data_IF_363662051777
#
_entry.id   IF_363662051777
#
_cell.length_a   1.000
_cell.length_b   1.000
_cell.length_c   1.000
_cell.angle_alpha   90.00
_cell.angle_beta   90.00
_cell.angle_gamma   90.00
#
_symmetry.space_group_name_H-M   'P 1'
#
loop_
_entity.id
_entity.type
_entity.pdbx_description
1 polymer ?
#
# COMPACT_ATOMS: atom_id res chain seq x y z
N UNK A 1 21.34 9.19 -10.74
CA UNK A 1 21.95 8.71 -9.53
C UNK A 1 23.29 9.67 -9.23
N UNK A 2 23.67 10.71 -9.44
CA UNK A 2 24.84 11.89 -9.69
C UNK A 2 24.75 12.35 -7.91
N UNK A 3 23.68 12.13 -7.16
CA UNK A 3 23.82 12.72 -5.46
C UNK A 3 23.88 11.73 -4.62
N UNK A 4 23.65 10.40 -4.94
CA UNK A 4 23.55 9.22 -4.61
C UNK A 4 24.25 8.97 -3.22
N UNK A 5 25.74 9.33 -3.03
CA UNK A 5 26.74 9.11 -2.27
C UNK A 5 26.39 10.61 -1.10
N UNK A 6 26.19 11.89 -2.14
CA UNK A 6 25.73 13.24 -1.08
C UNK A 6 24.65 12.78 -0.01
N UNK A 7 24.00 12.08 -0.28
CA UNK A 7 22.14 11.85 -0.34
C UNK A 7 22.40 10.45 0.78
N UNK A 8 23.43 9.90 0.77
CA UNK A 8 23.50 8.53 1.50
C UNK A 8 24.59 9.19 2.83
N UNK A 9 25.15 9.61 2.57
CA UNK A 9 26.11 11.00 3.66
C UNK A 9 24.90 11.39 4.93
N UNK A 10 23.96 12.40 4.03
CA UNK A 10 23.37 12.83 4.76
C UNK A 10 22.44 12.30 5.65
N UNK A 11 21.75 10.97 4.55
CA UNK A 11 21.00 10.20 5.69
C UNK A 11 21.24 9.48 6.51
N UNK A 12 22.51 8.92 6.58
CA UNK A 12 23.21 8.07 7.76
C UNK A 12 23.17 7.09 7.32
N UNK A 13 22.56 6.67 6.09
CA UNK A 13 22.67 4.95 5.43
C UNK A 13 24.30 4.45 4.67
N UNK A 14 24.18 3.14 4.90
CA UNK A 14 25.28 2.39 4.89
C UNK A 14 25.58 2.25 3.15
N UNK A 15 24.50 2.12 2.62
CA UNK A 15 24.47 1.69 1.36
C UNK A 15 23.40 2.18 0.39
N UNK A 16 23.67 2.01 -1.24
CA UNK A 16 22.52 3.24 -1.71
C UNK A 16 22.49 2.12 -3.03
N UNK A 17 21.35 1.88 -4.01
CA UNK A 17 21.38 0.90 -4.74
C UNK A 17 21.04 1.73 -6.20
N UNK A 18 21.76 1.70 -7.04
CA UNK A 18 21.47 1.99 -8.22
C UNK A 18 20.92 1.13 -9.14
N UNK A 19 19.64 1.47 -9.67
CA UNK A 19 19.00 0.30 -10.12
C UNK A 19 19.44 0.57 -11.88
N UNK A 20 19.00 -0.56 -12.23
CA UNK A 20 19.21 -0.22 -14.16
C UNK A 20 18.47 0.67 -14.77
N UNK A 21 19.27 1.44 -15.53
CA UNK A 21 18.16 2.56 -16.41
C UNK A 21 17.54 3.76 -14.77
N UNK A 22 18.18 4.27 -14.05
CA UNK A 22 17.87 4.74 -12.98
C UNK A 22 16.78 6.03 -13.31
N UNK A 23 17.19 6.56 -14.48
CA UNK A 23 16.60 7.83 -14.96
C UNK A 23 15.22 7.09 -15.36
N UNK A 24 14.95 5.91 -15.48
CA UNK A 24 13.34 5.51 -15.82
C UNK A 24 12.68 4.35 -15.19
N UNK A 25 13.77 4.52 -13.89
CA UNK A 25 12.95 3.11 -12.32
C UNK A 25 11.39 3.97 -11.99
N UNK A 26 10.67 4.62 -11.90
CA UNK A 26 9.84 5.28 -11.65
C UNK A 26 8.49 4.87 -12.79
N UNK A 27 9.17 5.23 -13.83
CA UNK A 27 8.20 4.09 -15.39
C UNK A 27 8.27 2.82 -15.32
N UNK A 28 9.22 1.89 -14.91
CA UNK A 28 9.75 0.81 -14.82
C UNK A 28 8.46 0.40 -13.22
N UNK A 29 8.53 0.73 -12.33
CA UNK A 29 8.04 0.94 -11.11
C UNK A 29 6.41 0.73 -11.40
N UNK A 30 5.91 1.50 -12.40
CA UNK A 30 4.37 1.25 -12.88
C UNK A 30 3.98 0.04 -13.81
N UNK A 31 5.04 -0.23 -14.37
CA UNK A 31 4.61 -1.74 -14.94
C UNK A 31 4.40 -2.50 -14.06
N UNK A 32 5.27 -2.66 -12.36
CA UNK A 32 5.40 -3.66 -11.55
C UNK A 32 4.10 -3.52 -10.45
N UNK A 33 2.90 -2.63 -10.82
CA UNK A 33 1.87 -2.10 -10.27
C UNK A 33 0.61 -3.23 -10.61
N UNK A 34 -0.32 -3.14 -9.95
CA UNK A 34 -1.26 -3.88 -10.30
C UNK A 34 -2.45 -2.72 -10.53
N UNK A 35 -3.43 -3.05 -11.38
CA UNK A 35 -4.30 -2.14 -11.58
C UNK A 35 -5.56 -1.66 -10.08
N UNK A 36 -5.63 -0.73 -9.71
CA UNK A 36 -6.59 -0.66 -8.50
C UNK A 36 -8.05 0.33 -8.56
N UNK A 37 -8.93 -0.17 -8.18
CA UNK A 37 -10.07 0.48 -7.72
C UNK A 37 -10.32 1.03 -6.07
N UNK A 38 -10.54 1.75 -5.66
CA UNK A 38 -10.70 1.89 -4.30
C UNK A 38 -12.12 2.89 -4.60
N UNK A 39 -13.40 2.26 -3.97
CA UNK A 39 -14.44 3.18 -3.66
C UNK A 39 -14.72 2.81 -2.17
N UNK A 40 -15.52 4.26 -1.41
CA UNK A 40 -15.98 4.30 -0.19
C UNK A 40 -17.19 4.98 0.04
N UNK A 41 -17.81 4.34 1.20
CA UNK A 41 -19.28 4.97 1.25
C UNK A 41 -19.69 5.21 2.61
N UNK A 42 -20.19 6.43 3.09
CA UNK A 42 -20.05 6.36 4.20
C UNK A 42 -21.36 5.97 4.75
N UNK A 43 -21.67 4.94 6.08
CA UNK A 43 -22.45 4.33 6.46
C UNK A 43 -22.60 4.74 8.09
N UNK A 44 -23.08 5.39 8.42
CA UNK A 44 -23.08 5.38 9.96
C UNK A 44 -23.60 4.58 10.98
N UNK A 45 -22.85 3.50 11.49
CA UNK A 45 -23.87 2.92 12.34
C UNK A 45 -23.10 2.74 13.66
N UNK A 46 -23.47 2.29 14.84
CA UNK A 46 -23.58 1.99 15.96
C UNK A 46 -23.44 0.50 16.66
N UNK A 47 -22.23 0.25 17.66
CA UNK A 47 -22.14 -0.94 17.84
C UNK A 47 -23.32 -1.88 18.74
N UNK A 48 -24.06 -0.20 19.24
CA UNK A 48 -25.72 -0.74 19.52
C UNK A 48 -26.78 -0.94 18.77
N UNK A 49 -26.92 -0.20 17.18
CA UNK A 49 -28.22 -0.30 16.39
C UNK A 49 -27.22 -0.29 15.49
N UNK A 50 -26.82 -1.59 15.03
CA UNK A 50 -26.32 -1.98 13.89
C UNK A 50 -27.49 -2.96 12.78
N UNK A 51 -27.59 -1.73 12.06
CA UNK A 51 -28.35 -2.35 10.76
C UNK A 51 -27.59 -3.10 9.15
N UNK A 52 -27.84 -4.52 9.86
CA UNK A 52 -27.16 -5.89 9.19
C UNK A 52 -27.55 -5.35 7.31
N UNK A 53 -28.84 -5.04 7.14
CA UNK A 53 -29.29 -5.26 5.91
C UNK A 53 -28.83 -3.98 4.69
N UNK A 54 -28.69 -2.72 5.86
CA UNK A 54 -27.94 -1.80 4.89
C UNK A 54 -26.52 -2.21 5.23
N UNK A 55 -25.83 -2.40 6.04
CA UNK A 55 -24.65 -2.58 5.38
C UNK A 55 -24.19 -3.78 5.11
N UNK A 56 -24.63 -4.71 4.46
CA UNK A 56 -24.67 -5.26 3.70
C UNK A 56 -24.77 -5.26 2.02
N UNK A 57 -26.14 -4.22 2.32
CA UNK A 57 -26.18 -3.44 0.88
C UNK A 57 -25.22 -2.38 0.47
N UNK A 58 -25.08 -1.79 1.28
CA UNK A 58 -23.69 -1.16 0.85
C UNK A 58 -22.19 -1.68 0.63
N UNK A 59 -21.99 -2.73 1.51
CA UNK A 59 -20.84 -3.43 0.97
C UNK A 59 -21.01 -4.56 -0.09
N UNK A 60 -21.76 -4.89 -0.82
CA UNK A 60 -22.32 -5.94 -1.98
C UNK A 60 -21.92 -4.93 -2.75
N UNK A 61 -22.66 -3.40 -2.92
CA UNK A 61 -22.89 -2.42 -4.06
C UNK A 61 -21.28 -1.92 -4.24
N UNK A 62 -20.65 -1.69 -3.41
CA UNK A 62 -19.33 -0.99 -3.58
C UNK A 62 -18.26 -2.55 -3.86
N UNK A 63 -18.62 -3.67 -3.68
CA UNK A 63 -17.60 -4.72 -4.39
C UNK A 63 -18.18 -4.63 -5.77
N UNK A 64 -19.40 -4.90 -6.23
CA UNK A 64 -19.92 -4.78 -7.54
C UNK A 64 -19.22 -3.69 -8.25
N UNK A 65 -19.60 -2.74 -7.76
CA UNK A 65 -19.24 -1.33 -8.54
C UNK A 65 -17.45 -0.96 -8.93
N UNK A 66 -17.06 -1.60 -7.62
CA UNK A 66 -14.83 -1.72 -8.09
C UNK A 66 -14.60 -2.67 -8.88
N UNK A 67 -15.39 -4.05 -9.00
CA UNK A 67 -15.16 -5.27 -9.90
C UNK A 67 -15.35 -4.79 -11.13
N UNK A 68 -16.61 -4.06 -11.47
CA UNK A 68 -17.49 -3.83 -12.77
C UNK A 68 -16.63 -2.57 -13.31
N UNK A 69 -15.58 -1.54 -12.80
CA UNK A 69 -15.07 -0.63 -13.04
C UNK A 69 -13.90 -1.17 -13.41
N UNK A 70 -13.12 -2.45 -13.00
CA UNK A 70 -11.64 -3.03 -13.02
C UNK A 70 -11.98 -3.57 -14.85
N UNK A 71 -13.69 -4.63 -14.94
CA UNK A 71 -13.92 -5.05 -15.89
C UNK A 71 -14.16 -4.38 -17.09
N UNK A 72 -14.52 -3.09 -17.08
CA UNK A 72 -14.73 -2.07 -17.76
C UNK A 72 -13.04 -1.28 -18.58
N UNK A 73 -12.21 -1.63 -17.29
CA UNK A 73 -10.57 -1.86 -18.20
C UNK A 73 -10.06 -2.21 -18.87
N UNK A 74 -11.15 -3.44 -19.09
CA UNK A 74 -10.34 -4.83 -19.82
C UNK A 74 -9.87 -5.58 -18.83
N UNK A 75 -9.75 -5.11 -17.12
CA UNK A 75 -9.00 -6.52 -16.65
C UNK A 75 -10.73 -7.94 -16.02
N UNK A 76 -9.79 -8.61 -17.06
CA UNK A 76 -11.04 -9.54 -16.31
C UNK A 76 -10.81 -10.75 -15.83
N UNK A 77 -9.32 -11.04 -15.73
CA UNK A 77 -8.92 -12.27 -14.79
C UNK A 77 -8.60 -11.56 -13.28
N UNK A 78 -7.99 -12.54 -12.47
CA UNK A 78 -8.06 -12.55 -11.28
C UNK A 78 -8.12 -11.28 -10.20
N UNK A 79 -9.63 -10.92 -9.93
CA UNK A 79 -9.86 -10.03 -8.93
C UNK A 79 -9.68 -10.26 -7.72
N UNK A 80 -8.62 -9.58 -6.98
CA UNK A 80 -8.77 -9.55 -5.32
C UNK A 80 -9.32 -8.19 -4.83
N UNK A 81 -10.68 -9.06 -4.22
CA UNK A 81 -11.26 -7.95 -3.26
C UNK A 81 -10.98 -7.16 -1.68
N UNK A 82 -10.25 -6.68 -1.24
CA UNK A 82 -10.26 -6.12 0.05
C UNK A 82 -11.59 -5.38 0.50
N UNK A 83 -11.53 -5.50 1.66
CA UNK A 83 -12.62 -4.59 2.76
C UNK A 83 -11.83 -4.43 3.46
N UNK A 84 -12.74 -3.18 4.04
CA UNK A 84 -12.33 -2.29 5.29
C UNK A 84 -13.11 -1.32 5.92
N UNK A 85 -13.31 -1.04 6.75
CA UNK A 85 -14.42 -0.42 7.73
C UNK A 85 -13.10 0.12 8.51
N UNK A 86 -13.96 1.90 8.47
CA UNK A 86 -13.58 2.91 9.13
C UNK A 86 -14.22 2.86 10.54
N UNK A 87 -13.65 2.83 11.53
CA UNK A 87 -14.50 2.62 12.71
C UNK A 87 -13.73 3.70 13.72
N UNK A 88 -14.35 3.60 14.87
CA UNK A 88 -14.28 4.45 16.29
C UNK A 88 -14.61 4.10 17.53
N UNK A 89 -14.32 4.89 18.22
CA UNK A 89 -15.08 4.79 19.74
C UNK A 89 -16.12 6.23 19.56
N UNK A 90 -17.31 6.39 20.01
CA UNK A 90 -18.46 6.99 19.92
C UNK A 90 -17.71 8.28 20.30
N UNK A 91 -17.90 9.46 19.85
CA UNK A 91 -17.02 10.91 20.08
C UNK A 91 -15.38 11.20 19.85
N UNK A 92 -14.44 10.34 19.62
CA UNK A 92 -14.05 10.13 19.25
C UNK A 92 -13.47 11.23 17.62
N UNK A 93 -12.53 11.25 17.17
CA UNK A 93 -12.23 12.28 16.20
C UNK A 93 -11.59 11.66 15.52
N UNK A 94 -10.82 10.31 15.27
CA UNK A 94 -10.24 9.44 15.01
C UNK A 94 -10.41 8.09 14.87
N UNK A 95 -10.61 7.63 12.79
CA UNK A 95 -10.60 6.73 12.54
C UNK A 95 -9.96 5.54 12.50
N UNK A 96 -9.76 4.06 12.83
CA UNK A 96 -8.83 3.20 12.45
C UNK A 96 -9.58 2.69 11.30
N UNK A 97 -8.74 1.95 10.43
CA UNK A 97 -8.95 1.36 9.49
C UNK A 97 -9.05 -0.17 9.96
N UNK A 98 -10.00 -0.97 9.56
CA UNK A 98 -10.49 -2.41 10.28
C UNK A 98 -10.32 -3.35 9.39
N UNK A 99 -9.50 -4.66 8.47
CA UNK A 99 -9.90 -5.21 7.37
C UNK A 99 -10.84 -5.98 8.29
N UNK A 100 -12.25 -6.20 6.94
CA UNK A 100 -12.86 -6.95 6.83
C UNK A 100 -13.15 -8.33 6.30
N UNK A 101 -12.99 -9.13 7.07
CA UNK A 101 -12.20 -10.80 5.87
C UNK A 101 -13.68 -11.63 5.50
N UNK A 102 -15.13 -11.23 6.02
CA UNK A 102 -16.00 -11.67 5.92
C UNK A 102 -16.74 -11.29 4.55
N UNK A 103 -17.29 -12.31 4.27
CA UNK A 103 -18.58 -11.78 2.96
C UNK A 103 -19.76 -10.93 3.35
N UNK A 104 -20.25 -10.97 4.14
CA UNK A 104 -21.16 -10.86 4.47
C UNK A 104 -21.21 -10.21 6.57
N UNK A 105 -22.25 -9.36 6.47
CA UNK A 105 -22.03 -8.69 8.10
C UNK A 105 -23.21 -9.99 8.43
N UNK A 106 -23.32 -10.31 9.54
CA UNK A 106 -23.82 -11.17 10.39
C UNK A 106 -24.10 -11.17 11.92
N UNK A 107 -24.93 -11.71 12.65
CA UNK A 107 -25.02 -11.45 13.89
C UNK A 107 -24.04 -12.14 14.50
N UNK A 108 -24.13 -13.17 13.88
CA UNK A 108 -22.72 -14.60 15.00
C UNK A 108 -21.12 -13.81 14.92
N UNK A 109 -21.32 -13.09 13.47
CA UNK A 109 -19.64 -12.72 13.72
C UNK A 109 -19.37 -11.10 13.86
N UNK A 110 -20.29 -10.54 14.05
CA UNK A 110 -20.38 -9.02 14.46
C UNK A 110 -19.56 -8.55 16.21
N UNK A 111 -19.22 -9.51 16.68
CA UNK A 111 -18.31 -9.28 17.87
C UNK A 111 -17.38 -9.13 17.48
N UNK A 112 -16.89 -10.11 16.34
CA UNK A 112 -15.44 -10.88 15.92
C UNK A 112 -14.89 -9.70 15.74
N UNK A 113 -16.10 -8.31 14.44
CA UNK A 113 -15.82 -7.02 14.43
C UNK A 113 -14.95 -6.05 15.56
N UNK A 114 -16.03 -6.00 16.19
CA UNK A 114 -15.36 -5.41 17.11
C UNK A 114 -14.43 -5.67 18.72
N UNK A 115 -13.97 -6.69 18.17
CA UNK A 115 -13.17 -7.37 18.92
C UNK A 115 -11.64 -7.00 18.13
N UNK A 116 -12.11 -7.13 17.01
CA UNK A 116 -11.12 -6.28 15.88
C UNK A 116 -10.45 -5.35 16.40
N UNK A 117 -11.19 -4.03 16.23
CA UNK A 117 -11.39 -2.73 16.47
C UNK A 117 -10.62 -2.44 17.92
N UNK A 118 -11.11 -2.80 19.30
CA UNK A 118 -10.69 -3.04 20.40
C UNK A 118 -8.91 -3.43 20.40
N UNK A 119 -9.03 -4.08 19.77
CA UNK A 119 -7.17 -4.83 19.37
C UNK A 119 -6.42 -3.90 18.87
N UNK A 120 -7.02 -3.42 17.91
CA UNK A 120 -6.37 -2.43 16.78
C UNK A 120 -5.95 -0.88 17.36
N UNK A 121 -7.47 -0.65 18.13
CA UNK A 121 -7.06 0.34 19.07
C UNK A 121 -6.11 0.21 20.34
N UNK A 122 -5.70 -0.84 21.06
CA UNK A 122 -4.98 -1.06 22.27
C UNK A 122 -3.80 -0.97 21.33
N UNK A 123 -3.60 -1.53 20.47
CA UNK A 123 -2.15 -1.55 18.98
C UNK A 123 -1.75 -0.28 19.25
N UNK A 124 -2.54 0.66 18.57
CA UNK A 124 -2.05 2.06 18.43
C UNK A 124 -1.98 2.76 19.37
N UNK A 125 -2.94 3.37 20.34
CA UNK A 125 -3.44 4.21 21.77
C UNK A 125 -2.84 3.46 22.51
N UNK A 126 -2.26 2.10 22.87
CA UNK A 126 -1.77 1.44 24.28
C UNK A 126 -3.14 1.28 25.36
N UNK A 127 -4.23 1.56 24.82
CA UNK A 127 -5.26 1.53 25.67
C UNK A 127 -6.54 0.80 24.73
N UNK A 128 -7.78 0.28 25.60
CA UNK A 128 -8.81 0.21 24.45
C UNK A 128 -9.99 0.08 25.74
N UNK A 129 -11.51 0.42 25.43
CA UNK A 129 -12.52 0.79 26.35
C UNK A 129 -13.43 0.13 25.91
N UNK A 130 -13.94 -1.33 26.27
CA UNK A 130 -14.26 -2.54 25.97
C UNK A 130 -15.97 -2.48 25.85
N UNK A 131 -16.59 -1.61 26.89
CA UNK A 131 -17.84 -1.33 26.89
C UNK A 131 -18.49 0.22 26.47
N UNK A 132 -17.08 1.02 25.41
CA UNK A 132 -18.00 1.93 24.79
C UNK A 132 -18.43 1.60 23.10
N UNK A 133 -19.32 2.21 23.16
CA UNK A 133 -20.21 2.21 21.54
C UNK A 133 -18.95 2.47 20.73
N UNK A 134 -19.20 1.41 19.97
CA UNK A 134 -18.15 1.78 18.40
C UNK A 134 -18.97 2.46 17.43
N UNK A 135 -18.46 3.30 16.71
CA UNK A 135 -19.08 3.81 15.61
C UNK A 135 -18.64 3.38 14.21
N UNK A 136 -19.37 2.56 13.21
CA UNK A 136 -18.40 2.41 12.08
C UNK A 136 -19.34 3.50 11.13
N UNK A 137 -17.92 4.23 10.27
CA UNK A 137 -18.62 5.46 9.99
C UNK A 137 -18.63 5.32 8.35
N UNK A 138 -17.30 4.39 7.88
CA UNK A 138 -17.33 3.89 6.09
C UNK A 138 -17.15 2.91 5.84
N UNK A 139 -17.60 2.07 5.03
CA UNK A 139 -17.02 0.80 4.83
C UNK A 139 -16.51 0.84 3.12
N UNK A 140 -14.74 0.79 3.21
CA UNK A 140 -14.41 0.93 1.95
C UNK A 140 -14.03 -0.61 1.24
N UNK A 141 -13.72 -0.85 -0.18
CA UNK A 141 -13.55 -1.60 -0.95
C UNK A 141 -12.45 -1.63 -1.60
N UNK A 142 -11.78 -2.43 -2.03
CA UNK A 142 -10.36 -2.47 -2.74
C UNK A 142 -10.49 -3.05 -4.16
N UNK A 143 -10.71 -2.60 -5.39
CA UNK A 143 -10.74 -4.15 -6.36
C UNK A 143 -9.01 -4.25 -6.88
N UNK A 144 -8.46 -5.51 -6.58
CA UNK A 144 -7.00 -5.12 -7.39
C UNK A 144 -7.25 -6.43 -8.67
N UNK A 145 -6.95 -6.07 -9.34
CA UNK A 145 -6.71 -6.71 -10.77
C UNK A 145 -5.14 -7.12 -10.91
N UNK A 146 -5.16 -8.73 -10.61
CA UNK A 146 -3.65 -8.94 -10.27
C UNK A 146 -2.94 -9.07 -11.61
N UNK A 147 -2.09 -8.18 -12.41
CA UNK A 147 -1.41 -7.91 -13.96
C UNK A 147 -0.30 -9.32 -13.58
N UNK A 148 0.12 -9.57 -14.99
CA UNK A 148 1.50 -10.55 -15.00
C UNK A 148 2.76 -9.08 -14.92
N UNK A 149 3.33 -9.85 -14.38
CA UNK A 149 4.77 -8.22 -13.45
C UNK A 149 5.77 -8.89 -15.09
N UNK A 150 6.29 -7.68 -15.86
CA UNK A 150 7.73 -7.80 -16.10
C UNK A 150 8.66 -8.37 -15.60
N UNK A 151 9.62 -9.69 -16.01
CA UNK A 151 10.59 -10.04 -15.17
C UNK A 151 12.00 -9.39 -15.88
N UNK A 152 12.07 -8.95 -14.79
CA UNK A 152 13.68 -8.47 -15.17
C UNK A 152 15.18 -9.43 -15.60
N UNK A 153 15.45 -9.31 -16.78
CA UNK A 153 16.97 -10.07 -16.91
C UNK A 153 17.69 -9.89 -15.72
N UNK A 154 18.02 -11.38 -15.43
CA UNK A 154 19.23 -11.09 -14.29
C UNK A 154 20.40 -11.08 -15.54
N UNK A 155 21.04 -9.89 -15.04
CA UNK A 155 22.39 -10.03 -15.40
C UNK A 155 23.33 -10.80 -14.55
N UNK A 156 24.03 -11.25 -15.22
CA UNK A 156 25.32 -12.34 -14.46
C UNK A 156 26.14 -11.63 -14.10
N UNK A 157 26.95 -12.21 -12.72
CA UNK A 157 27.91 -11.24 -11.89
C UNK A 157 29.15 -11.71 -13.10
N UNK A 158 29.15 -9.86 -13.85
CA UNK A 158 30.48 -10.33 -14.21
C UNK A 158 32.08 -10.27 -13.13
N UNK A 159 32.61 -11.00 -13.85
CA UNK A 159 33.90 -11.33 -12.79
C UNK A 159 34.92 -10.63 -12.69
N UNK A 160 34.53 -9.60 -13.37
CA UNK A 160 36.18 -8.47 -13.77
C UNK A 160 35.13 -7.04 -14.10
N UNK A 161 35.84 -5.77 -13.43
CA UNK A 161 35.36 -4.80 -14.09
C UNK A 161 35.73 -4.46 -14.91
N UNK A 162 35.22 -4.05 -16.26
CA UNK A 162 36.06 -3.62 -17.66
C UNK A 162 37.14 -2.58 -16.98
N UNK A 163 38.17 -2.56 -17.95
CA UNK A 163 39.28 -1.52 -17.92
C UNK A 163 38.61 -0.42 -18.39
N UNK A 164 39.05 0.22 -17.40
CA UNK A 164 38.59 2.09 -17.74
C UNK A 164 39.00 2.53 -18.96
N UNK A 165 38.09 3.35 -19.84
CA UNK A 165 38.15 3.90 -20.91
C UNK A 165 39.18 5.50 -20.90
N UNK A 166 38.74 5.75 -20.20
CA UNK A 166 39.45 7.04 -19.55
C UNK A 166 39.59 7.73 -17.73
N UNK A 167 40.28 8.58 -17.60
CA UNK A 167 40.64 9.24 -16.46
C UNK A 167 40.51 10.77 -16.36
N UNK A 168 39.56 10.79 -15.89
CA UNK A 168 38.89 12.59 -15.49
C UNK A 168 39.42 12.91 -14.36
N UNK A 169 39.59 14.26 -13.73
CA UNK A 169 39.51 15.35 -12.40
C UNK A 169 38.15 15.34 -12.19
N UNK A 170 37.88 14.74 -11.01
CA UNK A 170 36.58 15.21 -10.71
C UNK A 170 36.79 16.39 -9.38
N UNK A 171 35.83 16.90 -9.16
CA UNK A 171 35.69 17.54 -8.36
C UNK A 171 34.95 17.42 -6.80
N UNK A 172 35.46 17.32 -5.57
CA UNK A 172 34.91 16.94 -4.48
C UNK A 172 34.85 18.24 -3.51
N UNK A 173 34.31 18.03 -2.53
CA UNK A 173 34.39 19.01 -1.41
C UNK A 173 35.76 18.97 -0.66
N UNK A 174 36.33 17.86 -0.98
CA UNK A 174 37.75 18.00 -0.18
C UNK A 174 39.03 17.89 -1.22
N UNK A 175 38.77 18.59 -2.38
CA UNK A 175 39.56 18.78 -3.54
C UNK A 175 39.51 18.46 -4.61
N UNK A 176 40.37 17.88 -5.18
CA UNK A 176 40.10 17.19 -7.30
C UNK A 176 40.88 15.50 -6.92
N UNK A 177 40.23 15.02 -7.21
CA UNK A 177 40.89 13.46 -7.35
C UNK A 177 40.13 12.93 -8.91
N UNK A 178 41.32 12.00 -8.97
CA UNK A 178 41.21 11.25 -10.41
C UNK A 178 40.09 10.27 -10.54
N UNK A 179 38.81 10.25 -11.43
CA UNK A 179 38.06 9.03 -11.24
C UNK A 179 38.09 8.20 -12.86
N UNK A 180 38.02 7.05 -12.42
CA UNK A 180 38.15 6.24 -14.06
C UNK A 180 36.89 6.24 -14.44
N UNK A 181 36.83 6.26 -15.72
CA UNK A 181 35.53 6.25 -16.42
C UNK A 181 35.31 5.19 -17.47
N UNK A 182 34.23 4.72 -17.36
CA UNK A 182 33.97 2.87 -17.79
C UNK A 182 32.73 3.52 -19.00
N UNK A 183 32.91 2.36 -20.09
CA UNK A 183 31.84 2.55 -21.07
C UNK A 183 30.68 1.74 -21.26
#
# INVERSE_FOLDING_TARGET
PVHISDLMQLAGTPSGIVPNHPGQFSAFGFTMTDARIDLERTAPMTSRFFNFEYANRVLNDLVKECSEALVQQGYTEKIEVLKTLEMRYFGQNHELEIPFYDDAFTENKISSVWDSFHQAHKTRYNFDIPNETIELISIKVTALAITPKPQMPRRGSHGELPSPCEERMVFFDDGKAPAAVYR
#
